data_IF_445524340494
#
_entry.id   IF_445524340494
#
_cell.length_a   1.000
_cell.length_b   1.000
_cell.length_c   1.000
_cell.angle_alpha   90.00
_cell.angle_beta   90.00
_cell.angle_gamma   90.00
#
_symmetry.space_group_name_H-M   'P 1'
#
loop_
_entity.id
_entity.type
_entity.pdbx_description
1 polymer ?
#
# COMPACT_ATOMS: atom_id res chain seq x y z
N UNK A 1 3.85 26.12 -21.09
CA UNK A 1 3.76 27.27 -19.88
C UNK A 1 4.24 26.29 -18.78
N UNK A 2 5.63 26.74 -18.38
CA UNK A 2 6.56 25.67 -17.11
C UNK A 2 5.46 26.25 -16.26
N UNK A 3 5.41 25.14 -15.55
CA UNK A 3 4.32 25.60 -14.18
C UNK A 3 5.61 26.01 -13.21
N UNK A 4 5.72 26.82 -12.46
CA UNK A 4 6.09 27.42 -11.45
C UNK A 4 6.35 25.93 -10.30
N UNK A 5 7.78 25.79 -10.23
CA UNK A 5 8.11 24.33 -9.37
C UNK A 5 7.67 24.14 -7.82
N UNK A 6 6.05 24.37 -7.72
CA UNK A 6 6.11 24.61 -6.28
C UNK A 6 5.70 22.78 -5.64
N UNK A 7 6.80 22.95 -4.61
CA UNK A 7 7.37 21.84 -3.92
C UNK A 7 6.14 21.03 -3.48
N UNK A 8 5.73 19.49 -3.70
CA UNK A 8 4.79 18.85 -3.82
C UNK A 8 4.86 18.59 -1.96
N UNK A 9 3.56 18.26 -1.46
CA UNK A 9 3.98 17.03 -0.21
C UNK A 9 3.82 15.58 -0.27
N UNK A 10 3.97 15.08 0.40
CA UNK A 10 3.83 13.30 0.57
C UNK A 10 3.54 13.28 2.01
N UNK A 11 2.44 13.35 2.34
CA UNK A 11 1.61 13.32 3.75
C UNK A 11 1.96 11.28 4.38
N UNK A 12 2.03 11.01 5.22
CA UNK A 12 2.21 9.83 5.67
C UNK A 12 1.36 10.08 7.68
N UNK A 13 0.28 9.44 7.47
CA UNK A 13 -0.68 9.41 7.91
C UNK A 13 -0.01 8.42 9.49
N UNK A 14 0.20 8.40 10.18
CA UNK A 14 0.79 7.37 11.91
C UNK A 14 -0.56 7.33 12.95
N UNK A 15 -1.30 6.06 12.36
CA UNK A 15 -2.67 5.54 12.67
C UNK A 15 -2.16 4.58 14.06
N UNK A 16 -3.20 4.94 14.67
CA UNK A 16 -3.01 3.93 16.00
C UNK A 16 -2.47 2.14 15.59
N UNK A 17 -1.66 1.84 16.10
CA UNK A 17 -1.80 -0.10 15.77
C UNK A 17 -1.36 -0.26 13.79
N UNK A 18 -0.96 0.94 13.19
CA UNK A 18 -0.55 0.71 12.07
C UNK A 18 0.49 -0.13 11.76
N UNK A 19 0.97 -0.88 10.82
CA UNK A 19 2.03 -2.18 10.26
C UNK A 19 2.83 -0.93 9.64
N UNK A 20 4.19 -0.89 10.09
CA UNK A 20 5.14 -0.24 10.09
C UNK A 20 5.78 -0.21 8.67
N UNK A 21 5.99 -1.18 7.81
CA UNK A 21 6.27 -1.38 6.32
C UNK A 21 5.29 -0.80 5.50
N UNK A 22 3.78 -0.56 5.93
CA UNK A 22 2.91 -0.14 5.27
C UNK A 22 3.18 1.23 5.14
N UNK A 23 3.64 2.07 6.23
CA UNK A 23 4.14 3.35 6.52
C UNK A 23 5.08 3.63 5.51
N UNK A 24 5.97 3.13 5.82
CA UNK A 24 7.85 3.06 6.13
C UNK A 24 8.42 2.79 4.72
N UNK A 25 8.00 1.75 3.89
CA UNK A 25 7.94 1.21 2.69
C UNK A 25 7.83 2.77 1.61
N UNK A 26 6.40 3.01 1.32
CA UNK A 26 6.26 4.37 0.56
C UNK A 26 6.89 5.36 1.01
N UNK A 27 7.05 5.86 2.77
CA UNK A 27 7.93 6.55 2.99
C UNK A 27 9.98 6.64 2.41
N UNK A 28 9.91 5.48 2.44
CA UNK A 28 11.65 5.48 1.69
C UNK A 28 11.48 5.88 0.42
N UNK A 29 10.65 5.45 -0.69
CA UNK A 29 10.61 5.94 -2.01
C UNK A 29 10.88 7.33 -2.32
N UNK A 30 9.78 7.57 -1.00
CA UNK A 30 9.96 9.25 -1.34
C UNK A 30 10.85 9.92 -0.92
N UNK A 31 11.74 9.17 0.24
CA UNK A 31 12.86 9.81 0.37
C UNK A 31 14.02 9.55 -0.27
N UNK A 32 14.31 8.35 -0.97
CA UNK A 32 15.16 8.61 -2.21
C UNK A 32 15.09 9.38 -3.37
N UNK A 33 13.96 9.56 -4.06
CA UNK A 33 13.16 10.59 -4.81
C UNK A 33 13.84 11.90 -4.33
N UNK A 34 13.56 12.47 -3.14
CA UNK A 34 14.14 13.83 -2.84
C UNK A 34 15.67 13.88 -2.50
N UNK A 35 16.52 12.64 -2.37
CA UNK A 35 17.98 12.48 -2.12
C UNK A 35 18.31 12.51 -4.03
N UNK A 36 17.43 12.37 -4.95
CA UNK A 36 17.97 12.59 -6.24
C UNK A 36 17.50 13.30 -6.95
N UNK A 37 17.08 14.44 -6.37
CA UNK A 37 16.08 15.97 -6.23
C UNK A 37 14.78 16.45 -7.26
N UNK A 38 14.07 14.99 -6.51
CA UNK A 38 12.58 15.03 -6.38
C UNK A 38 12.06 16.63 -5.64
N UNK A 39 11.66 17.04 -6.14
CA UNK A 39 10.84 18.25 -5.49
C UNK A 39 9.61 18.09 -4.52
N UNK A 40 10.03 16.77 -3.40
CA UNK A 40 8.45 16.80 -2.71
C UNK A 40 9.37 17.04 -1.52
N UNK A 41 8.48 17.63 -0.31
CA UNK A 41 8.30 17.53 1.29
C UNK A 41 7.60 16.36 1.84
N UNK A 42 8.28 15.71 2.98
CA UNK A 42 7.47 14.52 3.94
C UNK A 42 7.04 15.37 4.80
N UNK A 43 5.99 14.99 4.92
CA UNK A 43 4.72 15.55 6.38
C UNK A 43 4.72 14.17 6.98
N UNK A 44 4.66 14.39 8.11
CA UNK A 44 4.19 12.75 9.42
C UNK A 44 3.07 13.65 10.20
N UNK A 45 1.88 12.84 9.82
CA UNK A 45 0.95 13.38 10.58
C UNK A 45 0.05 12.71 11.83
N UNK A 46 -0.41 12.88 12.88
CA UNK A 46 -1.53 11.94 13.39
C UNK A 46 -2.74 12.33 13.46
N UNK A 47 -3.75 11.37 13.12
CA UNK A 47 -4.56 11.82 12.51
C UNK A 47 -6.15 11.73 14.09
N UNK A 48 -4.83 12.08 15.16
CA UNK A 48 -6.02 11.83 16.55
C UNK A 48 -5.33 13.36 17.31
N UNK A 49 -6.49 13.91 17.79
CA UNK A 49 -6.43 15.55 18.04
C UNK A 49 -5.88 15.46 19.31
N UNK A 50 -4.34 16.27 19.18
CA UNK A 50 -3.70 16.53 20.74
C UNK A 50 -3.14 15.38 20.66
N UNK A 51 -2.70 14.37 19.89
CA UNK A 51 -1.67 13.35 19.46
C UNK A 51 -0.42 13.69 18.94
N UNK A 52 0.60 13.48 19.36
CA UNK A 52 1.95 13.79 18.29
C UNK A 52 2.91 12.16 18.38
N UNK A 53 2.25 11.83 19.32
CA UNK A 53 3.03 10.09 19.26
C UNK A 53 2.41 8.90 18.90
N UNK A 54 2.60 8.07 17.95
CA UNK A 54 1.68 6.98 17.86
C UNK A 54 2.35 5.89 17.77
N UNK A 55 1.63 4.69 18.63
CA UNK A 55 2.67 3.20 18.60
C UNK A 55 1.83 2.04 17.11
N UNK A 56 2.82 1.79 16.60
CA UNK A 56 2.62 0.91 15.96
C UNK A 56 2.16 -0.67 16.06
N UNK A 57 1.47 -1.41 15.22
CA UNK A 57 1.12 -2.68 15.73
C UNK A 57 2.19 -3.79 16.73
N UNK A 58 3.29 -3.35 15.84
CA UNK A 58 4.77 -4.20 16.24
C UNK A 58 5.61 -2.91 17.52
N UNK A 59 5.14 -2.23 17.87
CA UNK A 59 5.27 -1.75 18.97
C UNK A 59 6.57 -0.61 18.74
N UNK A 60 6.80 -0.52 17.76
CA UNK A 60 7.70 1.01 17.65
C UNK A 60 6.92 2.48 17.32
N UNK A 61 7.47 3.12 18.17
CA UNK A 61 6.56 4.78 18.16
C UNK A 61 7.42 5.82 17.49
N UNK A 62 6.30 6.57 16.99
CA UNK A 62 6.44 7.59 15.75
C UNK A 62 6.40 8.76 16.48
N UNK A 63 7.30 9.95 16.97
CA UNK A 63 6.93 11.10 17.12
C UNK A 63 7.21 12.25 16.86
N UNK A 64 7.15 13.19 17.62
CA UNK A 64 7.02 14.66 16.22
C UNK A 64 5.77 14.68 15.34
N UNK A 65 4.94 14.17 15.13
CA UNK A 65 3.92 14.08 14.52
C UNK A 65 3.00 15.31 14.11
N UNK A 66 2.64 16.00 13.45
CA UNK A 66 2.03 17.24 12.87
C UNK A 66 0.46 16.50 12.98
N UNK A 67 -0.50 17.58 14.12
CA UNK A 67 -1.89 17.14 14.59
C UNK A 67 -2.36 17.69 12.71
N UNK A 68 -2.91 16.79 12.11
CA UNK A 68 -3.66 16.88 11.08
C UNK A 68 -4.52 18.06 10.87
N UNK A 69 -4.94 18.97 11.79
CA UNK A 69 -6.16 20.38 11.78
C UNK A 69 -4.56 21.19 11.36
N UNK A 70 -3.64 20.95 11.56
CA UNK A 70 -2.63 22.18 11.44
C UNK A 70 -1.91 21.86 10.11
N UNK A 71 -1.64 21.11 9.28
CA UNK A 71 -1.57 20.62 8.03
C UNK A 71 -2.58 21.28 6.96
N UNK A 72 -1.86 22.10 5.63
CA UNK A 72 -2.51 22.49 4.84
C UNK A 72 -2.41 21.61 3.84
N UNK A 73 -3.25 21.09 3.12
CA UNK A 73 -2.72 20.37 1.37
C UNK A 73 -3.35 21.27 0.79
N UNK A 74 -2.58 21.23 -0.48
CA UNK A 74 -2.92 21.50 -1.83
C UNK A 74 -3.24 20.71 -2.90
N UNK A 75 -3.65 21.05 -3.84
CA UNK A 75 -4.27 20.15 -5.36
C UNK A 75 -2.57 19.82 -5.48
N UNK A 76 -2.91 18.12 -5.66
CA UNK A 76 -1.60 17.28 -6.31
C UNK A 76 -0.88 17.08 -5.24
N UNK A 77 -1.45 17.34 -3.99
CA UNK A 77 -0.41 16.85 -2.79
C UNK A 77 -0.86 14.93 -2.73
N UNK A 78 -0.04 14.41 -2.03
CA UNK A 78 -0.36 13.12 -1.78
C UNK A 78 -1.02 12.60 -0.56
N UNK A 79 -1.42 11.75 -0.06
CA UNK A 79 -2.23 11.62 1.33
C UNK A 79 -1.85 9.67 1.46
N UNK A 80 -0.73 9.37 2.08
CA UNK A 80 -0.65 8.17 2.63
C UNK A 80 -1.40 7.58 4.08
N UNK A 81 -1.98 6.62 3.84
CA UNK A 81 -2.74 5.90 4.93
C UNK A 81 -2.12 4.47 5.26
N UNK A 82 -1.32 3.99 5.66
CA UNK A 82 -1.27 2.57 5.83
C UNK A 82 -2.17 1.60 6.14
N UNK A 83 -2.15 0.14 6.47
CA UNK A 83 -2.75 -0.10 7.00
C UNK A 83 -2.28 -0.26 8.49
N UNK A 84 -3.35 -0.85 9.18
CA UNK A 84 -3.82 -1.15 10.15
C UNK A 84 -4.11 -2.45 11.09
N UNK A 85 -3.73 -2.73 12.26
CA UNK A 85 -4.12 -4.34 12.52
C UNK A 85 -5.85 -4.34 12.34
N UNK A 86 -6.15 -5.43 11.65
CA UNK A 86 -7.64 -5.83 11.14
C UNK A 86 -8.81 -5.64 12.55
N UNK A 87 -8.28 -5.80 13.58
CA UNK A 87 -8.98 -5.63 14.73
C UNK A 87 -9.64 -4.28 15.20
N UNK A 88 -8.78 -3.12 15.03
CA UNK A 88 -8.82 -1.75 14.61
C UNK A 88 -9.35 -1.24 13.53
N UNK A 89 -10.03 -2.07 12.70
CA UNK A 89 -10.53 -0.74 11.73
C UNK A 89 -11.85 -1.24 11.85
N UNK A 90 -12.42 -2.11 12.73
CA UNK A 90 -13.80 -1.44 13.34
C UNK A 90 -13.94 -1.13 15.04
N UNK A 91 -12.81 -1.12 15.52
CA UNK A 91 -13.15 -0.89 16.92
C UNK A 91 -13.65 0.84 17.32
N UNK A 92 -14.82 0.47 17.92
CA UNK A 92 -15.41 1.77 18.31
C UNK A 92 -14.86 2.72 19.19
N UNK A 93 -13.44 2.94 20.22
CA UNK A 93 -13.05 3.46 20.29
C UNK A 93 -11.96 4.05 19.38
N UNK A 94 -11.48 3.49 18.72
CA UNK A 94 -10.80 4.06 17.63
C UNK A 94 -11.47 5.25 16.74
N UNK A 95 -12.61 4.31 16.12
CA UNK A 95 -13.93 4.85 15.01
C UNK A 95 -14.23 6.11 15.74
N UNK A 96 -14.46 6.01 17.15
CA UNK A 96 -14.94 8.09 17.46
C UNK A 96 -13.74 8.58 17.30
N UNK A 97 -12.35 8.10 17.87
CA UNK A 97 -11.04 9.40 17.85
C UNK A 97 -11.25 9.37 16.88
N UNK A 98 -10.93 9.24 15.04
CA UNK A 98 -10.72 9.11 14.00
C UNK A 98 -12.18 10.07 13.32
N UNK A 99 -13.37 10.19 14.12
CA UNK A 99 -14.28 11.25 13.68
C UNK A 99 -13.96 12.54 12.83
N UNK A 100 -13.07 13.41 14.01
CA UNK A 100 -12.80 14.58 13.65
C UNK A 100 -11.83 14.74 11.95
N UNK A 101 -10.68 13.42 12.29
CA UNK A 101 -9.73 13.15 10.83
C UNK A 101 -11.04 12.79 9.68
N UNK A 102 -11.60 12.21 9.97
CA UNK A 102 -12.58 11.48 8.80
C UNK A 102 -13.11 13.14 7.86
N UNK A 103 -13.79 13.82 9.14
CA UNK A 103 -14.15 15.38 8.40
C UNK A 103 -13.14 16.32 7.64
N UNK A 104 -11.82 15.98 8.40
CA UNK A 104 -11.17 16.43 7.97
C UNK A 104 -10.76 15.87 6.13
N UNK A 105 -10.41 14.98 6.09
CA UNK A 105 -10.56 13.89 4.60
C UNK A 105 -11.20 14.49 3.38
N UNK A 106 -12.57 14.98 3.98
CA UNK A 106 -13.67 15.44 3.21
C UNK A 106 -13.07 16.39 2.87
N UNK A 107 -12.71 17.76 4.20
CA UNK A 107 -11.70 18.74 3.42
C UNK A 107 -10.50 18.91 2.49
N UNK A 108 -9.92 17.73 2.62
CA UNK A 108 -8.59 17.52 2.01
C UNK A 108 -9.40 17.01 0.74
N UNK A 109 -9.72 16.02 0.36
CA UNK A 109 -10.49 15.59 -1.08
C UNK A 109 -11.14 17.10 -1.77
N UNK A 110 -11.66 17.94 -1.32
CA UNK A 110 -12.16 18.80 -2.33
C UNK A 110 -11.04 19.81 -3.19
N UNK A 111 -9.78 19.91 -1.94
CA UNK A 111 -8.94 20.47 -2.97
C UNK A 111 -8.30 19.62 -3.67
N UNK A 112 -8.76 18.19 -4.10
CA UNK A 112 -8.17 17.54 -5.24
C UNK A 112 -6.63 16.70 -4.74
N UNK A 113 -6.71 16.87 -3.69
CA UNK A 113 -5.31 15.91 -2.68
C UNK A 113 -5.95 14.26 -3.18
N UNK A 114 -4.51 13.58 -3.67
CA UNK A 114 -4.64 12.38 -3.76
C UNK A 114 -4.31 11.03 -2.90
N UNK A 115 -4.98 10.58 -2.54
CA UNK A 115 -5.16 9.36 -1.65
C UNK A 115 -4.67 8.23 -1.69
N UNK A 116 -3.76 7.56 -1.15
CA UNK A 116 -3.17 6.60 -1.56
C UNK A 116 -3.07 5.62 -0.17
N UNK A 117 -3.92 4.40 0.19
CA UNK A 117 -3.93 3.48 0.67
C UNK A 117 -2.87 2.24 0.59
N UNK A 118 -2.20 1.59 1.49
CA UNK A 118 -1.87 0.62 1.94
C UNK A 118 -2.40 -0.67 2.52
N UNK A 119 -2.98 -1.89 2.07
CA UNK A 119 -2.90 -3.04 2.76
C UNK A 119 -4.33 -2.69 3.46
N UNK A 120 -4.69 -2.43 5.09
CA UNK A 120 -6.11 -2.38 5.29
C UNK A 120 -6.55 -0.80 5.30
N UNK A 121 -5.59 -0.30 4.72
CA UNK A 121 -5.53 1.62 4.84
C UNK A 121 -6.77 1.65 4.08
N UNK A 122 -7.38 0.97 3.04
CA UNK A 122 -8.40 1.36 2.23
C UNK A 122 -9.81 0.90 3.21
N UNK A 123 -9.61 -0.08 4.61
CA UNK A 123 -11.05 0.28 5.48
C UNK A 123 -10.58 1.40 6.46
N UNK A 124 -9.87 2.29 6.57
CA UNK A 124 -10.11 3.66 7.07
C UNK A 124 -10.15 4.63 6.39
N UNK A 125 -10.04 4.46 4.90
CA UNK A 125 -10.71 5.69 3.92
C UNK A 125 -12.28 5.11 3.96
N UNK A 126 -12.62 4.36 3.72
CA UNK A 126 -14.02 3.34 3.20
C UNK A 126 -14.61 3.95 4.50
N UNK A 127 -14.43 3.76 5.97
CA UNK A 127 -14.89 4.12 7.00
C UNK A 127 -15.34 5.37 6.80
N UNK A 128 -14.26 6.79 6.35
CA UNK A 128 -14.67 8.55 6.27
C UNK A 128 -15.99 8.21 5.39
N UNK A 129 -16.42 7.17 4.32
CA UNK A 129 -17.45 7.45 3.01
C UNK A 129 -16.86 7.93 1.52
N UNK A 130 -15.44 8.26 1.64
CA UNK A 130 -14.49 8.72 0.12
C UNK A 130 -14.94 7.74 -0.55
N UNK A 131 -14.70 6.51 -0.49
CA UNK A 131 -14.34 5.41 -1.03
C UNK A 131 -15.83 5.41 -2.30
N UNK A 132 -16.60 5.87 -1.40
CA UNK A 132 -17.99 5.39 -2.18
C UNK A 132 -18.08 5.56 -3.44
N UNK A 133 -18.77 4.31 -4.33
CA UNK A 133 -18.79 4.69 -5.71
C UNK A 133 -17.70 4.63 -6.44
N UNK A 134 -16.24 4.58 -5.71
CA UNK A 134 -14.79 3.96 -5.86
C UNK A 134 -15.04 2.78 -6.39
N UNK A 135 -13.66 2.47 -7.11
CA UNK A 135 -13.14 1.28 -7.14
C UNK A 135 -11.35 1.47 -6.32
N UNK A 136 -11.40 0.17 -5.44
CA UNK A 136 -10.55 0.14 -4.78
C UNK A 136 -9.92 -1.72 -4.44
N UNK A 137 -8.90 -1.73 -3.88
CA UNK A 137 -8.45 -2.95 -3.37
C UNK A 137 -7.73 -2.70 -1.75
N UNK A 138 -7.65 -3.71 -1.64
CA UNK A 138 -7.13 -3.76 -0.32
C UNK A 138 -6.24 -5.19 0.15
N UNK A 139 -5.93 -5.63 1.54
CA UNK A 139 -5.00 -7.16 1.79
C UNK A 139 -5.67 -8.05 1.37
N UNK A 140 -5.60 -8.86 0.59
CA UNK A 140 -6.51 -10.24 -0.26
C UNK A 140 -6.88 -10.76 1.44
N UNK A 141 -6.59 -11.10 2.15
CA UNK A 141 -7.08 -12.13 3.32
C UNK A 141 -8.23 -11.51 3.84
N UNK A 142 -8.82 -9.89 3.33
CA UNK A 142 -9.79 -9.02 4.04
C UNK A 142 -11.01 -8.55 2.53
N UNK A 143 -10.93 -9.37 1.82
CA UNK A 143 -11.69 -8.90 0.77
C UNK A 143 -12.96 -9.47 0.89
N UNK A 144 -12.97 -10.08 1.77
CA UNK A 144 -14.71 -10.37 1.81
C UNK A 144 -15.16 -9.38 2.95
N UNK A 145 -14.76 -9.27 4.12
CA UNK A 145 -15.10 -8.59 5.18
C UNK A 145 -15.20 -6.80 4.49
N UNK A 146 -14.17 -6.40 3.83
CA UNK A 146 -14.03 -5.19 3.24
C UNK A 146 -15.53 -5.05 2.07
N UNK A 147 -16.05 -6.03 1.16
CA UNK A 147 -17.34 -6.20 0.59
C UNK A 147 -18.35 -5.97 1.40
N UNK A 148 -18.24 -6.72 2.27
CA UNK A 148 -19.37 -6.68 3.25
C UNK A 148 -19.70 -5.75 4.26
N UNK A 149 -18.33 -4.73 4.35
CA UNK A 149 -18.28 -3.78 5.71
C UNK A 149 -18.58 -2.16 4.80
N UNK A 150 -18.31 -2.69 3.13
CA UNK A 150 -17.97 -1.02 2.41
C UNK A 150 -19.06 -1.56 0.98
N UNK A 151 -20.32 -1.93 0.56
CA UNK A 151 -21.20 -2.65 -0.24
C UNK A 151 -21.02 -1.55 -1.69
N UNK A 152 -20.97 0.05 -1.20
CA UNK A 152 -20.53 0.72 -1.83
C UNK A 152 -19.59 1.11 -2.61
N UNK A 153 -17.93 0.02 -1.88
CA UNK A 153 -17.05 0.74 -2.92
C UNK A 153 -17.01 -0.53 -3.72
N UNK A 154 -16.55 -0.41 -5.11
CA UNK A 154 -16.46 -1.44 -6.15
C UNK A 154 -15.07 -2.16 -5.73
N UNK A 155 -14.58 -3.55 -4.75
CA UNK A 155 -13.44 -4.06 -4.38
C UNK A 155 -13.23 -4.55 -5.71
N UNK A 156 -11.74 -4.50 -5.89
CA UNK A 156 -10.99 -4.82 -7.12
C UNK A 156 -10.03 -6.04 -6.81
N UNK A 157 -10.82 -7.31 -6.48
CA UNK A 157 -9.77 -8.43 -6.40
C UNK A 157 -8.31 -8.31 -7.00
N UNK A 158 -7.19 -9.23 -6.82
CA UNK A 158 -6.16 -10.00 -7.82
C UNK A 158 -5.33 -8.61 -8.70
N UNK A 159 -5.57 -7.61 -7.57
CA UNK A 159 -4.62 -6.28 -8.19
C UNK A 159 -3.11 -5.48 -7.24
N UNK A 160 -2.02 -5.39 -7.56
CA UNK A 160 -1.37 -4.84 -6.55
C UNK A 160 -1.73 -3.22 -6.04
N UNK A 161 -2.31 -3.22 -7.22
CA UNK A 161 -2.73 -1.57 -6.89
C UNK A 161 -4.17 -1.57 -7.86
N UNK A 162 -4.32 -0.50 -7.39
CA UNK A 162 -5.73 -0.04 -8.32
C UNK A 162 -6.12 1.84 -8.24
N UNK A 163 -6.04 2.08 -9.64
CA UNK A 163 -6.26 3.69 -9.54
C UNK A 163 -7.74 4.08 -10.11
N UNK A 164 -8.57 5.47 -9.52
CA UNK A 164 -9.65 5.51 -9.41
C UNK A 164 -9.68 7.08 -9.23
N UNK A 165 -9.74 7.84 -9.78
CA UNK A 165 -8.98 9.00 -10.26
C UNK A 165 -8.04 9.83 -9.18
N UNK A 166 -8.56 10.43 -8.32
CA UNK A 166 -7.82 10.63 -7.34
C UNK A 166 -7.27 9.90 -5.74
N UNK A 167 -8.25 8.53 -5.89
CA UNK A 167 -7.85 7.45 -4.98
C UNK A 167 -6.54 6.52 -5.92
N UNK A 168 -6.03 5.96 -5.00
CA UNK A 168 -4.93 4.91 -4.90
C UNK A 168 -5.38 4.05 -3.95
N UNK A 169 -5.30 2.71 -4.05
CA UNK A 169 -5.05 1.64 -2.85
C UNK A 169 -4.14 0.31 -3.55
N UNK A 170 -3.55 0.03 -2.60
CA UNK A 170 -2.86 -1.22 -2.49
C UNK A 170 -2.62 -2.51 -2.18
N UNK A 171 -2.71 -3.59 -2.45
CA UNK A 171 -3.25 -4.72 -1.94
C UNK A 171 -2.62 -5.84 -1.02
N UNK A 172 -1.54 -5.20 -0.23
CA UNK A 172 -0.76 -5.62 0.51
C UNK A 172 0.71 -4.57 0.96
N UNK A 173 1.83 -5.55 1.82
CA UNK A 173 2.33 -4.40 2.45
C UNK A 173 3.24 -3.75 1.72
N UNK A 174 4.15 -4.72 0.98
CA UNK A 174 5.36 -4.02 -0.06
C UNK A 174 4.22 -3.61 -1.29
N UNK A 175 3.39 -3.91 -1.78
CA UNK A 175 2.71 -3.51 -2.71
C UNK A 175 2.48 -1.59 -2.64
N UNK A 176 3.05 -0.99 -1.30
CA UNK A 176 2.76 0.71 -1.24
C UNK A 176 4.14 0.56 -2.09
N UNK A 177 5.36 -0.23 -1.56
CA UNK A 177 6.53 0.21 -2.26
C UNK A 177 6.14 0.37 -4.05
N UNK A 178 5.38 -0.66 -4.78
CA UNK A 178 4.96 -0.47 -6.27
C UNK A 178 4.19 0.53 -6.78
N UNK A 179 3.36 1.01 -5.64
CA UNK A 179 2.27 1.64 -5.99
C UNK A 179 2.85 3.88 -5.58
N UNK A 180 4.04 3.33 -4.81
CA UNK A 180 4.75 4.61 -4.55
C UNK A 180 5.63 4.93 -6.22
N UNK A 181 6.22 4.00 -6.66
CA UNK A 181 6.94 3.91 -7.61
C UNK A 181 6.45 4.31 -9.09
N UNK A 182 5.28 3.72 -9.12
CA UNK A 182 4.39 4.23 -10.25
C UNK A 182 4.02 5.60 -10.10
N UNK A 183 3.38 5.75 -8.79
CA UNK A 183 3.24 7.52 -8.87
C UNK A 183 4.72 8.31 -8.71
N UNK A 184 6.23 7.81 -8.78
CA UNK A 184 7.16 8.83 -9.11
C UNK A 184 7.04 8.94 -10.64
N UNK A 185 7.07 7.80 -11.25
CA UNK A 185 6.87 7.65 -12.73
C UNK A 185 5.81 8.63 -13.46
N UNK A 186 4.67 8.82 -12.95
CA UNK A 186 3.56 9.68 -13.07
C UNK A 186 3.90 10.93 -13.07
N UNK A 187 4.15 11.64 -11.58
CA UNK A 187 4.64 12.72 -11.27
C UNK A 187 5.92 13.11 -11.60
N UNK A 188 6.66 12.54 -11.41
CA UNK A 188 8.10 13.09 -12.12
C UNK A 188 9.11 12.65 -13.29
N UNK A 189 8.98 11.29 -13.49
CA UNK A 189 9.06 11.08 -14.48
C UNK A 189 9.37 9.52 -14.68
N UNK A 190 9.52 8.55 -15.73
CA UNK A 190 9.68 6.84 -15.43
C UNK A 190 11.49 6.44 -15.71
N UNK A 191 11.94 7.81 -15.23
CA UNK A 191 13.64 7.78 -14.98
C UNK A 191 13.94 7.74 -13.55
N UNK A 192 12.99 8.93 -13.11
CA UNK A 192 13.22 8.61 -11.40
C UNK A 192 12.72 7.84 -10.76
N UNK A 193 11.03 7.36 -11.12
CA UNK A 193 10.93 5.56 -10.49
C UNK A 193 11.62 4.53 -10.68
N UNK A 194 12.91 4.19 -12.14
CA UNK A 194 13.86 3.71 -12.34
C UNK A 194 14.97 3.60 -11.61
N UNK A 195 15.47 5.22 -11.25
CA UNK A 195 16.45 5.34 -10.24
C UNK A 195 16.05 5.05 -8.60
N UNK A 196 15.27 4.90 -8.64
CA UNK A 196 14.80 5.05 -6.64
C UNK A 196 14.20 3.32 -7.14
N UNK A 197 13.93 2.38 -7.40
CA UNK A 197 13.94 1.21 -7.84
C UNK A 197 14.90 0.41 -7.74
N UNK A 198 16.13 0.91 -8.53
CA UNK A 198 17.53 0.35 -8.57
C UNK A 198 18.15 0.95 -6.74
N UNK A 199 18.15 1.92 -6.72
CA UNK A 199 18.13 2.05 -4.82
C UNK A 199 18.08 1.08 -4.03
N UNK A 200 16.71 1.05 -4.35
CA UNK A 200 15.99 -0.13 -3.26
C UNK A 200 16.19 -1.62 -3.99
N UNK A 201 16.48 -1.65 -5.13
CA UNK A 201 16.67 -3.44 -5.21
C UNK A 201 15.50 -4.01 -5.47
N UNK A 202 14.13 -3.37 -5.95
CA UNK A 202 12.99 -3.91 -6.15
C UNK A 202 13.31 -3.94 -7.88
N UNK A 203 12.67 -5.56 -7.44
CA UNK A 203 12.95 -6.53 -8.97
C UNK A 203 11.53 -7.03 -9.48
N UNK A 204 11.68 -7.20 -11.08
CA UNK A 204 11.34 -5.54 -11.58
C UNK A 204 9.94 -5.25 -11.89
N UNK A 205 9.49 -3.93 -13.37
CA UNK A 205 8.41 -3.81 -13.10
C UNK A 205 7.11 -4.22 -12.82
N UNK A 206 6.80 -4.37 -11.97
CA UNK A 206 4.99 -4.27 -11.39
C UNK A 206 4.02 -3.14 -11.83
N UNK A 207 3.08 -3.48 -12.51
CA UNK A 207 2.16 -3.10 -13.42
C UNK A 207 0.99 -2.98 -12.70
N UNK A 208 0.12 -2.19 -12.80
CA UNK A 208 -1.88 -2.33 -12.71
C UNK A 208 -2.43 -3.58 -12.48
N UNK A 209 -1.88 -3.93 -13.44
CA UNK A 209 -2.45 -5.39 -13.97
C UNK A 209 -1.57 -6.81 -13.41
N UNK A 210 -0.66 -6.71 -12.73
CA UNK A 210 -0.13 -7.77 -11.85
C UNK A 210 -0.72 -7.98 -10.93
N UNK A 211 -0.55 -9.53 -10.69
CA UNK A 211 -1.60 -10.21 -9.38
C UNK A 211 -0.95 -9.76 -7.75
N UNK A 212 -1.70 -9.73 -6.98
CA UNK A 212 -0.86 -8.86 -5.85
C UNK A 212 -0.13 -10.48 -5.81
N UNK A 213 -0.40 -11.66 -5.36
CA UNK A 213 0.22 -12.83 -5.21
C UNK A 213 0.40 -13.46 -6.54
N UNK A 214 2.14 -13.14 -6.92
CA UNK A 214 2.28 -14.40 -8.45
C UNK A 214 2.08 -15.61 -7.70
N UNK A 215 1.94 -15.89 -9.07
CA UNK A 215 1.75 -17.47 -9.30
C UNK A 215 2.78 -18.58 -8.60
N UNK A 216 3.97 -17.53 -8.56
CA UNK A 216 5.20 -18.20 -7.59
C UNK A 216 5.43 -17.88 -6.44
N UNK A 217 4.45 -17.11 -5.67
CA UNK A 217 4.16 -17.51 -4.26
C UNK A 217 2.54 -18.20 -3.92
N UNK A 218 2.13 -18.34 -4.69
CA UNK A 218 0.54 -18.75 -4.79
C UNK A 218 1.07 -20.29 -4.30
N UNK A 219 -0.17 -20.40 -3.11
CA UNK A 219 0.25 -22.07 -2.60
C UNK A 219 1.50 -22.64 -2.06
N UNK A 220 2.32 -21.62 -1.61
CA UNK A 220 4.05 -21.86 -1.02
C UNK A 220 3.91 -21.60 0.15
N UNK A 221 2.37 -21.93 0.68
CA UNK A 221 2.57 -21.64 2.32
C UNK A 221 3.14 -22.90 3.56
N UNK A 222 3.12 -24.07 2.60
CA UNK A 222 3.46 -25.39 3.65
C UNK A 222 4.97 -25.37 3.77
N UNK A 223 5.26 -25.85 5.19
CA UNK A 223 6.14 -26.39 5.68
C UNK A 223 7.38 -27.21 4.93
N UNK A 224 6.80 -27.84 4.05
CA UNK A 224 7.60 -29.17 3.28
C UNK A 224 8.25 -28.63 2.53
N UNK A 225 9.99 -28.42 2.30
CA UNK A 225 10.82 -28.40 1.65
C UNK A 225 10.54 -28.71 0.31
N UNK A 226 10.44 -30.18 0.23
CA UNK A 226 10.25 -30.72 -0.98
C UNK A 226 9.06 -30.19 -1.92
N UNK A 227 7.91 -29.66 -1.31
CA UNK A 227 7.16 -29.12 -2.31
C UNK A 227 7.85 -27.97 -2.81
N UNK A 228 8.31 -26.96 -1.60
CA UNK A 228 9.42 -26.26 -2.63
C UNK A 228 9.98 -26.27 -3.42
N UNK A 229 10.90 -26.85 -3.17
CA UNK A 229 11.83 -27.44 -4.61
C UNK A 229 11.04 -28.01 -5.78
N UNK A 230 10.30 -28.52 -5.69
CA UNK A 230 9.66 -29.03 -7.13
C UNK A 230 8.64 -27.42 -7.49
N UNK A 231 8.23 -26.55 -6.83
CA UNK A 231 7.49 -25.21 -6.64
C UNK A 231 8.69 -24.12 -7.55
N UNK A 232 9.94 -24.59 -7.03
CA UNK A 232 11.24 -23.69 -7.66
C UNK A 232 11.63 -24.28 -9.22
N UNK A 233 11.61 -25.65 -8.91
CA UNK A 233 12.02 -25.80 -10.35
C UNK A 233 10.75 -26.26 -11.68
N UNK A 234 9.79 -26.43 -11.43
CA UNK A 234 9.04 -25.80 -12.53
C UNK A 234 8.52 -23.83 -12.80
N UNK A 235 9.47 -23.41 -11.82
CA UNK A 235 9.18 -21.95 -11.69
C UNK A 235 10.48 -21.57 -12.58
N UNK A 236 11.42 -22.26 -12.52
CA UNK A 236 13.25 -22.03 -13.55
C UNK A 236 12.64 -23.10 -14.79
N UNK A 237 11.63 -23.59 -15.02
CA UNK A 237 11.60 -24.62 -16.45
C UNK A 237 10.09 -24.67 -16.90
N UNK A 238 9.57 -23.28 -16.94
CA UNK A 238 8.18 -23.15 -17.07
C UNK A 238 7.94 -23.67 -18.60
N UNK A 239 8.67 -23.62 -19.52
CA UNK A 239 9.06 -24.19 -20.75
C UNK A 239 8.53 -25.59 -21.32
N UNK A 240 9.04 -26.03 -19.95
CA UNK A 240 9.40 -27.63 -20.41
C UNK A 240 7.97 -28.34 -20.10
N UNK A 241 8.08 -29.43 -20.92
CA UNK A 241 6.96 -30.71 -20.45
C UNK A 241 7.51 -31.52 -19.06
N UNK A 242 6.39 -30.93 -17.63
CA UNK A 242 6.60 -31.77 -16.54
C UNK A 242 5.44 -33.09 -16.19
N UNK A 243 6.13 -34.09 -16.46
CA UNK A 243 4.98 -34.75 -15.30
C UNK A 243 5.11 -35.19 -13.69
N UNK A 244 3.88 -35.61 -13.73
CA UNK A 244 3.81 -35.80 -12.31
C UNK A 244 4.88 -36.94 -11.39
N UNK A 245 5.15 -37.70 -12.26
CA UNK A 245 5.95 -38.66 -12.01
C UNK A 245 7.33 -38.05 -11.58
N UNK A 246 8.23 -37.22 -12.58
CA UNK A 246 8.97 -36.32 -12.49
C UNK A 246 9.18 -35.71 -11.50
N UNK A 247 8.42 -35.10 -11.09
CA UNK A 247 8.36 -34.16 -9.74
C UNK A 247 8.59 -35.02 -8.73
N UNK A 248 8.22 -36.04 -8.31
CA UNK A 248 7.97 -37.03 -7.14
C UNK A 248 9.11 -37.87 -7.27
N UNK A 249 9.95 -38.16 -8.84
CA UNK A 249 11.11 -38.58 -8.68
C UNK A 249 12.30 -37.84 -8.19
N UNK A 250 11.62 -36.38 -8.17
CA UNK A 250 13.15 -35.03 -7.86
C UNK A 250 13.06 -35.04 -6.28
N UNK A 251 12.22 -35.28 -5.84
CA UNK A 251 11.91 -34.79 -4.00
C UNK A 251 11.46 -36.14 -2.78
N UNK A 252 11.91 -37.80 -3.72
CA UNK A 252 12.18 -38.95 -3.24
C UNK A 252 10.45 -38.95 -2.74
N UNK A 253 9.53 -38.94 -3.14
CA UNK A 253 8.04 -39.13 -2.98
C UNK A 253 7.25 -40.05 -4.37
N UNK A 254 5.80 -41.02 -3.43
CA UNK A 254 5.78 -41.23 -4.22
C UNK A 254 4.63 -40.41 -4.84
N UNK A 255 3.63 -41.05 -5.59
CA UNK A 255 2.69 -40.28 -6.58
C UNK A 255 1.65 -41.53 -6.04
N UNK A 256 1.47 -41.89 -4.95
CA UNK A 256 0.18 -43.14 -4.61
C UNK A 256 -0.73 -42.94 -3.79
#
# INVERSE_FOLDING_TARGET
MATTDTMRRVVFVAIPELHVLDLTGPLQVFSEAIDLGAPFELIHLSPIKGQREMRSASGITFSDLLPFDQVQLNRGDLLFIPGIRFTKTNDPEVMVEMQPFYQWLYQVHRLGVTFCTVCTGAFVLAASGLLNGQRATTHWDFFQDFTDRYPNVTLVPNRFFVEDGVFFSSAGITAGIDLSLHLLEKLVSPRMAAQVGRVLLTYPRRTSEDPPLSAFMAFRNHLDDRVHSVQDYLSDHYSDKVTLEQLAEQVEVSTG
#
